data_IF_239829753688
#
_entry.id   IF_239829753688
#
_cell.length_a   1.000
_cell.length_b   1.000
_cell.length_c   1.000
_cell.angle_alpha   90.00
_cell.angle_beta   90.00
_cell.angle_gamma   90.00
#
_symmetry.space_group_name_H-M   'P 1'
#
loop_
_entity.id
_entity.type
_entity.pdbx_description
1 polymer ?
#
# COMPACT_ATOMS: atom_id res chain seq x y z
N UNK A 1 -22.07 8.38 -10.62
CA UNK A 1 -21.56 7.66 -9.54
C UNK A 1 -21.26 6.44 -9.32
N UNK A 2 -21.72 5.21 -9.93
CA UNK A 2 -21.86 3.70 -9.90
C UNK A 2 -19.99 3.59 -9.97
N UNK A 3 -19.34 4.17 -11.07
CA UNK A 3 -18.11 4.26 -11.73
C UNK A 3 -16.97 4.25 -10.40
N UNK A 4 -16.95 5.57 -10.01
CA UNK A 4 -15.90 5.79 -8.17
C UNK A 4 -16.18 5.12 -6.98
N UNK A 5 -17.83 4.43 -7.06
CA UNK A 5 -17.94 3.21 -6.35
C UNK A 5 -17.76 1.91 -5.99
N UNK A 6 -17.39 1.97 -7.64
CA UNK A 6 -16.91 0.40 -8.14
C UNK A 6 -15.57 0.37 -8.06
N UNK A 7 -14.59 2.14 -8.24
CA UNK A 7 -13.11 1.53 -8.49
C UNK A 7 -12.59 1.17 -6.66
N UNK A 8 -13.30 2.30 -6.11
CA UNK A 8 -12.67 2.19 -4.51
C UNK A 8 -13.13 0.64 -3.41
N UNK A 9 -14.10 -0.05 -4.28
CA UNK A 9 -14.43 -1.65 -3.47
C UNK A 9 -12.93 -2.54 -3.89
N UNK A 10 -12.84 -2.07 -5.40
CA UNK A 10 -12.20 -2.63 -5.91
C UNK A 10 -10.26 -2.68 -5.31
N UNK A 11 -10.30 -1.30 -4.87
CA UNK A 11 -9.04 -0.85 -4.41
C UNK A 11 -8.66 -1.29 -3.01
N UNK A 12 -10.28 -1.60 -2.44
CA UNK A 12 -10.10 -2.20 -1.07
C UNK A 12 -10.26 -3.79 -0.69
N UNK A 13 -10.55 -4.27 -1.85
CA UNK A 13 -10.39 -5.38 -1.70
C UNK A 13 -9.02 -5.82 -2.34
N UNK A 14 -8.14 -5.59 -3.56
CA UNK A 14 -6.75 -5.49 -3.73
C UNK A 14 -5.66 -5.48 -2.31
N UNK A 15 -6.09 -4.60 -1.27
CA UNK A 15 -5.77 -4.11 -0.11
C UNK A 15 -5.73 -5.56 0.92
N UNK A 16 -6.95 -5.70 0.67
CA UNK A 16 -7.07 -6.97 1.83
C UNK A 16 -6.53 -7.95 1.53
N UNK A 17 -6.20 -8.25 0.27
CA UNK A 17 -6.04 -9.41 -0.20
C UNK A 17 -4.55 -9.85 -0.27
N UNK A 18 -3.90 -8.30 -0.10
CA UNK A 18 -2.06 -7.74 -0.18
C UNK A 18 -1.76 -7.77 1.57
N UNK A 19 -2.53 -7.80 2.25
CA UNK A 19 -2.64 -7.52 3.96
C UNK A 19 -3.06 -9.13 4.42
N UNK A 20 -3.20 -9.80 3.42
CA UNK A 20 -3.72 -11.67 4.28
C UNK A 20 -2.64 -11.89 3.43
N UNK A 21 -2.04 -12.17 2.29
CA UNK A 21 -0.39 -12.11 2.01
C UNK A 21 0.65 -11.67 2.87
N UNK A 22 0.77 -10.51 3.08
CA UNK A 22 1.74 -9.94 3.71
C UNK A 22 1.94 -10.70 5.43
N UNK A 23 0.24 -10.49 6.18
CA UNK A 23 0.51 -11.38 6.84
C UNK A 23 0.76 -13.12 7.03
N UNK A 24 0.43 -13.10 6.14
CA UNK A 24 0.69 -15.00 5.96
C UNK A 24 2.31 -15.43 5.67
N UNK A 25 2.50 -14.36 5.42
CA UNK A 25 4.28 -14.37 4.86
C UNK A 25 5.39 -14.07 6.47
N UNK A 26 5.93 -15.25 7.04
CA UNK A 26 6.87 -15.61 7.58
C UNK A 26 8.00 -14.46 7.53
N UNK A 27 8.49 -14.39 6.55
CA UNK A 27 9.76 -13.42 6.19
C UNK A 27 8.65 -12.45 6.34
N UNK A 28 8.09 -11.58 6.11
CA UNK A 28 7.54 -9.83 5.78
C UNK A 28 6.95 -9.77 7.67
N UNK A 29 6.63 -10.86 8.54
CA UNK A 29 6.69 -11.19 10.01
C UNK A 29 7.61 -10.00 10.58
N UNK A 30 8.67 -11.25 10.00
CA UNK A 30 10.32 -10.88 10.90
C UNK A 30 10.81 -9.95 10.76
N UNK A 31 11.00 -9.10 8.87
CA UNK A 31 11.13 -8.06 8.81
C UNK A 31 10.89 -6.97 9.26
N UNK A 32 9.02 -7.05 9.74
CA UNK A 32 8.19 -5.28 9.87
C UNK A 32 8.33 -5.66 11.58
N UNK A 33 9.07 -6.37 11.86
CA UNK A 33 8.57 -6.77 13.50
C UNK A 33 8.70 -4.86 14.21
N UNK A 34 7.96 -5.18 15.08
CA UNK A 34 8.11 -3.77 15.38
C UNK A 34 7.27 -2.35 14.94
N UNK A 35 7.02 -2.69 13.70
CA UNK A 35 6.83 -1.91 12.47
C UNK A 35 5.20 -1.58 12.97
N UNK A 36 4.83 -0.48 13.04
CA UNK A 36 3.01 -0.17 13.18
C UNK A 36 3.06 1.24 12.89
N UNK A 37 3.20 1.74 11.60
CA UNK A 37 2.84 2.80 10.86
C UNK A 37 1.46 3.09 10.89
N UNK A 38 0.81 4.21 10.72
CA UNK A 38 -0.84 4.43 9.41
C UNK A 38 -0.01 4.73 8.07
N UNK A 39 -1.12 3.71 7.31
CA UNK A 39 -0.09 4.38 5.84
C UNK A 39 -1.72 4.78 5.01
N UNK A 40 -1.20 6.00 4.46
CA UNK A 40 -2.51 6.34 3.75
C UNK A 40 -1.64 6.25 2.04
N UNK A 41 -2.83 5.50 0.87
CA UNK A 41 -2.86 5.26 0.03
C UNK A 41 -3.77 6.25 -0.93
N UNK A 42 -3.28 7.28 -2.15
CA UNK A 42 -4.26 8.20 -2.47
C UNK A 42 -4.08 7.78 -4.14
N UNK A 43 -4.79 8.37 -5.17
CA UNK A 43 -4.62 8.49 -6.28
C UNK A 43 -4.67 9.71 -6.69
N UNK A 44 -4.23 10.60 -7.72
CA UNK A 44 -4.49 11.46 -8.32
C UNK A 44 -5.43 11.63 -9.38
N UNK A 45 -5.97 10.64 -9.92
CA UNK A 45 -7.31 10.98 -10.81
C UNK A 45 -8.57 10.50 -10.72
N UNK A 46 -8.35 10.23 -9.27
CA UNK A 46 -9.91 9.51 -9.07
C UNK A 46 -10.40 9.79 -7.45
N UNK A 47 -9.04 10.56 -6.67
CA UNK A 47 -9.95 10.99 -5.78
C UNK A 47 -9.36 9.95 -4.18
N UNK A 48 -9.72 8.21 -4.71
CA UNK A 48 -9.44 7.81 -4.09
C UNK A 48 -8.00 7.68 -2.78
N UNK A 49 -8.94 7.43 -1.92
CA UNK A 49 -7.69 7.25 -0.42
C UNK A 49 -8.80 5.78 0.66
N UNK A 50 -7.30 5.52 0.84
CA UNK A 50 -7.28 4.48 1.67
C UNK A 50 -6.45 4.59 3.04
N UNK A 51 -6.65 3.94 4.00
CA UNK A 51 -5.96 3.81 5.41
C UNK A 51 -5.43 2.50 5.24
N UNK A 52 -4.27 2.08 5.63
CA UNK A 52 -3.62 0.79 6.13
C UNK A 52 -2.98 0.80 7.44
N UNK A 53 -3.26 -0.13 8.29
CA UNK A 53 -2.87 0.25 9.72
C UNK A 53 -2.15 -0.92 9.71
N UNK A 54 -0.69 -0.56 10.16
CA UNK A 54 0.23 -1.93 10.90
C UNK A 54 0.57 -1.98 12.34
N UNK A 55 0.53 -2.76 12.74
CA UNK A 55 0.80 -3.26 14.36
C UNK A 55 1.53 -4.19 14.66
N UNK A 56 2.83 -4.06 15.08
CA UNK A 56 3.71 -5.31 15.26
C UNK A 56 4.45 -5.88 14.37
N UNK A 57 4.55 -5.10 12.75
CA UNK A 57 5.09 -5.74 11.75
C UNK A 57 3.79 -6.70 11.02
N UNK A 58 2.43 -6.51 11.48
CA UNK A 58 0.83 -6.63 11.18
C UNK A 58 -0.05 -5.89 10.54
N UNK A 59 -0.68 -6.09 9.27
CA UNK A 59 -1.57 -5.39 8.75
C UNK A 59 -2.67 -5.52 9.49
N UNK A 60 -3.41 -4.61 10.44
CA UNK A 60 -4.54 -4.84 11.54
C UNK A 60 -5.47 -4.31 10.68
N UNK A 61 -5.38 -2.80 10.27
CA UNK A 61 -6.85 -2.70 9.42
C UNK A 61 -6.42 -2.22 8.01
N UNK A 62 -7.60 -2.13 6.62
CA UNK A 62 -8.14 -1.85 5.70
C UNK A 62 -8.94 -0.80 5.82
N UNK A 63 -8.91 0.04 5.35
CA UNK A 63 -10.28 0.89 5.66
C UNK A 63 -10.37 2.26 4.44
N UNK A 64 -11.38 2.65 4.20
CA UNK A 64 -11.97 3.69 2.94
C UNK A 64 -11.67 5.45 3.81
N UNK A 65 -10.84 6.03 2.87
CA UNK A 65 -10.67 7.11 3.50
C UNK A 65 -9.54 7.35 3.98
N UNK A 66 -9.14 8.65 4.82
CA UNK A 66 -7.97 9.08 5.66
C UNK A 66 -8.11 8.77 7.00
N UNK A 67 -8.16 7.81 7.47
CA UNK A 67 -7.97 7.46 9.01
C UNK A 67 -6.74 8.17 9.94
N UNK A 68 -7.14 8.79 10.90
CA UNK A 68 -5.96 9.92 11.73
C UNK A 68 -4.56 10.48 10.86
N UNK A 69 -3.62 10.28 11.71
CA UNK A 69 -2.59 11.45 10.98
C UNK A 69 -1.73 9.84 10.14
N UNK A 70 -1.14 10.01 8.93
CA UNK A 70 -0.20 8.90 8.53
C UNK A 70 1.18 9.19 8.56
N UNK A 71 1.98 8.44 8.74
CA UNK A 71 3.52 8.59 9.11
C UNK A 71 4.42 8.27 7.70
N UNK A 72 3.51 7.35 7.06
CA UNK A 72 3.73 7.50 5.06
C UNK A 72 2.45 7.64 4.11
N UNK A 73 2.28 8.37 3.17
CA UNK A 73 1.87 8.19 2.30
C UNK A 73 2.11 8.61 0.84
N UNK A 74 1.24 7.28 0.05
CA UNK A 74 1.58 7.17 -0.87
C UNK A 74 0.88 7.29 -2.23
N UNK A 75 1.09 8.24 -3.11
CA UNK A 75 0.21 9.21 -3.87
C UNK A 75 0.46 8.49 -4.77
N UNK A 76 -0.64 7.26 -5.91
CA UNK A 76 -0.39 6.89 -7.01
C UNK A 76 -1.18 7.87 -8.32
N UNK A 77 -0.56 7.74 -9.84
CA UNK A 77 -1.13 8.46 -10.85
C UNK A 77 -2.53 7.99 -10.85
N UNK A 78 -2.93 6.48 -11.16
CA UNK A 78 -4.29 5.98 -11.00
C UNK A 78 -4.76 4.76 -9.92
N UNK A 79 -6.13 4.76 -9.73
CA UNK A 79 -6.72 3.53 -8.98
C UNK A 79 -5.88 2.37 -9.31
N UNK A 80 -5.79 2.45 -10.55
CA UNK A 80 -5.31 0.77 -11.60
C UNK A 80 -4.16 0.73 -11.21
N UNK A 81 -2.53 1.64 -11.00
CA UNK A 81 -1.67 1.82 -10.58
C UNK A 81 -1.58 0.87 -9.31
N UNK A 82 -2.39 1.85 -8.24
CA UNK A 82 -2.53 1.16 -6.88
C UNK A 82 -2.91 -0.25 -6.65
N UNK A 83 -4.22 -0.84 -7.57
CA UNK A 83 -4.79 -2.22 -7.43
C UNK A 83 -3.57 -3.36 -8.07
N UNK A 84 -2.87 -2.47 -9.06
CA UNK A 84 -1.58 -3.60 -9.84
C UNK A 84 -0.59 -3.91 -8.59
N UNK A 85 -0.19 -2.84 -8.05
CA UNK A 85 0.91 -3.09 -6.92
C UNK A 85 0.62 -3.58 -5.79
N UNK A 86 -0.61 -3.66 -5.47
CA UNK A 86 -1.36 -4.87 -4.43
C UNK A 86 -1.62 -5.90 -5.11
N UNK A 87 -1.68 -6.17 -6.56
CA UNK A 87 -1.55 -7.72 -6.98
C UNK A 87 -0.15 -7.91 -7.71
N UNK A 88 0.81 -7.05 -7.43
CA UNK A 88 2.03 -7.07 -7.66
C UNK A 88 2.39 -7.51 -9.31
N UNK A 89 1.71 -6.59 -9.66
CA UNK A 89 1.62 -6.52 -11.48
C UNK A 89 2.35 -5.31 -11.72
N UNK A 90 3.03 -4.38 -10.80
CA UNK A 90 3.57 -3.09 -10.58
C UNK A 90 4.58 -3.35 -10.08
N UNK A 91 5.84 -2.72 -10.01
CA UNK A 91 6.77 -2.45 -9.14
C UNK A 91 6.80 -0.94 -9.11
N UNK A 92 6.58 -0.32 -7.43
CA UNK A 92 6.40 0.91 -7.47
C UNK A 92 7.57 1.40 -7.41
N UNK A 93 8.94 0.64 -7.70
CA UNK A 93 10.49 0.94 -6.99
C UNK A 93 10.92 2.16 -8.39
N UNK A 94 10.76 1.77 -10.26
CA UNK A 94 11.47 2.64 -11.08
C UNK A 94 9.75 3.81 -11.08
N UNK A 95 8.18 4.04 -10.63
CA UNK A 95 8.12 4.84 -10.62
C UNK A 95 7.99 5.96 -9.54
N UNK A 96 8.88 5.78 -8.43
CA UNK A 96 8.91 6.31 -6.95
C UNK A 96 10.51 6.94 -7.71
N UNK A 97 11.28 6.78 -8.82
CA UNK A 97 12.50 6.97 -8.84
C UNK A 97 12.24 8.16 -10.06
N UNK A 98 11.27 8.05 -11.12
CA UNK A 98 10.60 8.48 -12.34
C UNK A 98 10.16 9.58 -11.53
N UNK A 99 9.00 9.67 -9.94
CA UNK A 99 8.40 10.80 -9.55
C UNK A 99 7.16 10.15 -9.94
N UNK A 100 6.07 9.70 -10.58
CA UNK A 100 5.30 8.96 -10.76
C UNK A 100 4.33 8.74 -9.77
N UNK A 101 4.88 8.06 -8.93
CA UNK A 101 4.02 7.90 -7.25
C UNK A 101 5.20 8.79 -6.36
N UNK A 102 4.49 9.84 -5.63
CA UNK A 102 4.68 10.89 -4.35
C UNK A 102 4.91 9.29 -3.60
N UNK A 103 6.02 9.78 -2.40
CA UNK A 103 5.92 9.22 -1.08
C UNK A 103 6.54 10.01 -0.23
N UNK A 104 5.35 10.15 0.53
CA UNK A 104 6.37 11.45 2.03
C UNK A 104 5.86 10.69 3.11
N UNK A 105 7.21 10.47 3.53
CA UNK A 105 7.29 10.09 4.99
C UNK A 105 8.28 9.52 5.40
N UNK A 106 8.78 9.00 6.22
CA UNK A 106 9.92 8.28 6.91
C UNK A 106 11.26 7.65 5.89
N UNK A 107 12.27 8.00 5.48
CA UNK A 107 12.77 7.14 4.46
C UNK A 107 12.61 5.56 4.88
N UNK A 108 12.95 5.27 6.26
CA UNK A 108 13.45 3.95 6.88
C UNK A 108 11.53 3.54 6.56
N UNK A 109 10.52 3.81 6.53
CA UNK A 109 9.17 3.23 6.44
C UNK A 109 9.52 3.11 4.58
N UNK A 110 9.87 4.16 3.60
CA UNK A 110 9.38 3.83 2.45
C UNK A 110 10.46 2.21 2.06
N UNK A 111 11.72 2.67 2.85
CA UNK A 111 12.19 0.75 2.68
C UNK A 111 11.54 -0.20 2.84
N UNK A 112 10.85 -0.38 4.03
CA UNK A 112 9.82 -1.28 4.52
C UNK A 112 8.90 -1.47 3.57
N UNK A 113 8.19 -0.53 3.05
CA UNK A 113 7.36 -0.71 2.21
C UNK A 113 8.04 -1.41 0.82
N UNK A 114 9.17 -0.93 -0.04
CA UNK A 114 9.53 -1.87 -0.91
C UNK A 114 10.14 -3.17 -0.82
N UNK A 115 10.67 -3.71 0.27
CA UNK A 115 11.40 -4.58 1.26
C UNK A 115 9.77 -5.04 1.02
N UNK A 116 8.70 -4.72 1.69
CA UNK A 116 7.12 -5.78 1.08
C UNK A 116 6.74 -6.10 -0.11
N UNK A 117 7.11 -5.19 -0.81
CA UNK A 117 6.70 -5.69 -2.20
C UNK A 117 7.60 -6.48 -2.51
N UNK A 118 8.79 -6.22 -2.63
CA UNK A 118 9.70 -7.39 -3.22
C UNK A 118 9.90 -8.94 -2.40
N UNK A 119 9.51 -8.89 -1.38
CA UNK A 119 9.07 -10.29 -0.70
C UNK A 119 8.00 -11.00 -0.99
N UNK A 120 6.72 -10.33 -1.27
CA UNK A 120 5.72 -10.94 -1.28
C UNK A 120 5.59 -11.07 -3.12
N UNK A 121 6.63 -10.50 -3.66
CA UNK A 121 6.39 -10.67 -5.23
C UNK A 121 7.95 -10.87 -5.80
N UNK A 122 8.80 -12.06 -5.16
CA UNK A 122 9.89 -12.29 -5.08
C UNK A 122 10.18 -12.25 -6.59
N UNK A 123 9.51 -12.87 -7.78
CA UNK A 123 9.76 -13.43 -9.46
C UNK A 123 9.11 -12.04 -10.15
N UNK A 124 9.31 -11.15 -10.48
CA UNK A 124 9.04 -10.41 -12.10
C UNK A 124 9.87 -11.16 -13.08
#
# INVERSE_FOLDING_TARGET
>A
METHMSDINECLKAANDFKDKMNDNLKVRKLLKRWNPLIHFDTRDSDIKLSFGMSGGMAVSVESGHVGNAELTVTFPTAKDLVDMFYGKLDPTPMYLSGDILVKGHQADVIKLDAITMIIWPEK
#
